data_IF_084129584484
#
_entry.id   IF_084129584484
#
_cell.length_a   1.000
_cell.length_b   1.000
_cell.length_c   1.000
_cell.angle_alpha   90.00
_cell.angle_beta   90.00
_cell.angle_gamma   90.00
#
_symmetry.space_group_name_H-M   'P 1'
#
loop_
_entity.id
_entity.type
_entity.pdbx_description
1 polymer ?
#
# COMPACT_ATOMS: atom_id res chain seq x y z
N UNK A 1 -6.46 -0.54 3.46
CA UNK A 1 -4.87 -0.99 2.39
C UNK A 1 -4.15 -0.01 2.79
N UNK A 2 -2.96 -0.03 3.34
CA UNK A 2 -1.32 0.86 3.39
C UNK A 2 -0.63 0.11 2.05
N UNK A 3 -0.09 1.79 1.34
CA UNK A 3 1.01 1.49 0.78
C UNK A 3 2.03 1.11 1.00
N UNK A 4 2.96 1.09 0.23
CA UNK A 4 4.49 0.62 1.06
C UNK A 4 5.05 2.29 1.59
N UNK A 5 4.39 3.26 0.62
CA UNK A 5 5.03 4.52 1.25
C UNK A 5 4.81 5.06 3.25
N UNK A 6 3.29 4.31 3.32
CA UNK A 6 3.12 4.82 4.71
C UNK A 6 3.38 3.92 5.63
N UNK A 7 3.79 2.39 5.05
CA UNK A 7 4.69 1.23 6.30
C UNK A 7 6.13 1.90 6.34
N UNK A 8 6.74 2.66 5.68
CA UNK A 8 8.04 3.32 5.96
C UNK A 8 8.21 4.28 6.90
N UNK A 9 6.81 5.32 6.72
CA UNK A 9 6.45 6.68 7.79
C UNK A 9 6.54 5.55 9.18
N UNK A 10 5.90 4.32 8.99
CA UNK A 10 5.23 3.69 10.20
C UNK A 10 6.71 3.26 10.86
N UNK A 11 7.73 2.77 10.22
CA UNK A 11 9.28 2.20 10.89
C UNK A 11 10.32 3.13 11.23
N UNK A 12 9.44 4.72 10.49
CA UNK A 12 10.77 5.85 10.91
C UNK A 12 9.89 6.56 12.28
N UNK A 13 9.08 5.87 12.89
CA UNK A 13 7.87 6.57 14.06
C UNK A 13 7.58 7.91 14.10
N UNK A 14 7.07 8.01 12.75
CA UNK A 14 5.63 9.28 12.43
C UNK A 14 4.85 9.11 13.55
N UNK A 15 4.47 10.36 14.24
CA UNK A 15 3.54 10.62 15.21
C UNK A 15 2.07 10.61 14.58
N UNK A 16 2.04 11.33 13.72
CA UNK A 16 1.14 10.98 12.65
C UNK A 16 0.26 10.03 12.49
N UNK A 17 0.99 9.14 11.64
CA UNK A 17 0.68 7.54 11.40
C UNK A 17 0.07 6.47 12.34
N UNK A 18 1.44 6.78 13.68
CA UNK A 18 1.29 5.71 14.96
C UNK A 18 0.19 5.89 15.01
N UNK A 19 -0.04 7.37 15.43
CA UNK A 19 -1.33 7.62 15.92
C UNK A 19 -2.79 7.40 15.31
N UNK A 20 -2.79 7.30 13.74
CA UNK A 20 -3.87 6.40 12.89
C UNK A 20 -4.27 5.38 13.58
N UNK A 21 -2.61 4.68 13.31
CA UNK A 21 -2.65 3.11 13.14
C UNK A 21 -3.08 2.49 14.39
N UNK A 22 -2.96 3.35 15.46
CA UNK A 22 -3.06 2.75 17.40
C UNK A 22 -4.48 3.36 17.47
N UNK A 23 -5.51 4.33 16.72
CA UNK A 23 -6.96 4.20 16.59
C UNK A 23 -7.72 3.26 15.66
N UNK A 24 -6.84 2.29 14.88
CA UNK A 24 -8.02 1.57 13.86
C UNK A 24 -7.69 0.17 14.38
N UNK A 25 -8.62 -0.47 14.77
CA UNK A 25 -8.52 -2.10 14.85
C UNK A 25 -7.60 -2.44 13.78
N UNK A 26 -6.65 -3.64 14.11
CA UNK A 26 -6.08 -4.23 13.53
C UNK A 26 -6.85 -4.84 12.18
N UNK A 27 -7.98 -6.01 12.15
CA UNK A 27 -8.52 -6.09 12.11
C UNK A 27 -9.20 -5.52 10.15
N UNK A 28 -9.32 -4.40 11.03
CA UNK A 28 -9.48 -3.28 9.95
C UNK A 28 -8.11 -2.34 8.96
N UNK A 29 -6.96 -3.20 8.95
CA UNK A 29 -5.92 -3.10 8.28
C UNK A 29 -5.54 -4.13 7.40
N UNK A 30 -4.81 -3.78 6.64
CA UNK A 30 -4.65 -4.42 5.36
C UNK A 30 -3.11 -4.44 4.71
N UNK A 31 -2.37 -4.67 3.84
CA UNK A 31 -1.32 -4.36 2.77
C UNK A 31 -1.63 -5.30 1.44
N UNK A 32 -1.50 -5.17 0.26
CA UNK A 32 -0.93 -5.67 -1.05
C UNK A 32 0.20 -6.49 -0.52
N UNK A 33 -0.13 -8.22 -1.20
CA UNK A 33 1.26 -8.83 -1.45
C UNK A 33 2.49 -8.35 -2.32
N UNK A 34 1.87 -7.35 -2.83
CA UNK A 34 3.04 -6.30 -3.73
C UNK A 34 3.68 -5.35 -2.37
N UNK A 35 3.24 -4.70 -1.99
CA UNK A 35 3.82 -3.76 -0.85
C UNK A 35 4.21 -4.91 0.39
N UNK A 36 3.96 -6.26 0.73
CA UNK A 36 4.45 -6.95 1.48
C UNK A 36 6.05 -7.30 0.84
N UNK A 37 5.87 -7.81 -1.08
CA UNK A 37 7.25 -7.52 -1.16
C UNK A 37 8.22 -6.30 -1.44
N UNK A 38 7.66 -5.25 -1.53
CA UNK A 38 8.71 -4.61 -1.57
C UNK A 38 9.54 -3.92 -0.39
N UNK A 39 8.49 -4.64 1.37
CA UNK A 39 9.31 -4.54 2.49
C UNK A 39 10.31 -5.51 2.75
N UNK A 40 9.73 -6.51 2.21
CA UNK A 40 10.98 -8.03 1.82
C UNK A 40 12.48 -7.86 1.14
N UNK A 41 11.74 -6.93 0.11
CA UNK A 41 13.23 -6.52 -0.70
C UNK A 41 13.94 -5.32 -0.26
N UNK A 42 13.08 -4.53 0.51
CA UNK A 42 14.15 -3.28 1.28
C UNK A 42 14.51 -3.84 2.40
N UNK A 43 14.46 -4.76 3.17
CA UNK A 43 15.33 -5.67 4.20
C UNK A 43 16.13 -6.14 3.49
N UNK A 44 16.26 -7.02 2.96
CA UNK A 44 17.21 -7.97 2.23
C UNK A 44 18.10 -7.20 1.78
N UNK A 45 17.89 -6.34 0.51
CA UNK A 45 18.81 -5.12 -0.20
C UNK A 45 19.72 -4.50 1.08
N UNK A 46 19.03 -3.91 2.09
CA UNK A 46 20.00 -3.09 2.91
C UNK A 46 20.54 -4.00 3.96
N UNK A 47 20.68 -5.61 3.94
CA UNK A 47 21.40 -6.62 4.87
C UNK A 47 21.21 -6.12 6.30
N UNK A 48 20.75 -5.76 7.37
CA UNK A 48 20.43 -5.21 8.11
C UNK A 48 19.25 -6.05 9.07
N UNK A 49 19.97 -6.52 9.91
CA UNK A 49 19.18 -7.65 10.43
C UNK A 49 17.94 -7.55 11.67
N UNK A 50 18.26 -6.21 11.85
CA UNK A 50 17.10 -5.10 12.63
C UNK A 50 15.72 -4.81 12.17
N UNK A 51 15.99 -4.37 10.77
CA UNK A 51 15.29 -4.00 9.46
C UNK A 51 14.14 -5.30 9.55
N UNK A 52 15.33 -6.51 9.22
CA UNK A 52 14.38 -7.73 8.47
C UNK A 52 13.85 -8.33 9.54
N UNK A 53 14.12 -8.29 10.81
CA UNK A 53 13.30 -8.83 12.11
C UNK A 53 12.17 -7.90 12.50
N UNK A 54 12.35 -6.29 12.18
CA UNK A 54 11.26 -5.47 12.22
C UNK A 54 10.04 -5.66 10.82
N UNK A 55 10.52 -5.82 9.56
CA UNK A 55 9.50 -6.16 8.58
C UNK A 55 9.10 -7.43 8.74
N UNK A 56 9.40 -8.35 9.62
CA UNK A 56 9.02 -9.89 9.78
C UNK A 56 7.98 -9.60 10.78
N UNK A 57 8.18 -8.79 11.72
CA UNK A 57 7.07 -8.50 13.03
C UNK A 57 5.54 -8.13 12.30
N UNK A 58 6.21 -7.21 11.64
CA UNK A 58 5.19 -6.36 10.76
C UNK A 58 4.21 -7.21 10.28
N UNK A 59 4.93 -7.76 8.84
CA UNK A 59 4.02 -8.67 7.90
C UNK A 59 3.12 -9.26 9.02
N UNK A 60 3.65 -10.19 9.92
CA UNK A 60 3.23 -11.75 10.96
C UNK A 60 1.66 -11.11 11.45
N UNK A 61 2.29 -9.13 11.81
CA UNK A 61 0.12 -8.90 11.99
C UNK A 61 -0.48 -8.00 11.16
N UNK A 62 -0.12 -8.46 9.90
CA UNK A 62 -0.80 -7.34 9.22
C UNK A 62 -2.15 -8.35 8.04
N UNK A 63 -3.16 -8.64 8.15
CA UNK A 63 -3.56 -9.48 6.97
C UNK A 63 -3.25 -8.66 5.58
N UNK A 64 -2.65 -9.75 5.15
CA UNK A 64 -1.65 -9.70 3.81
C UNK A 64 -3.31 -10.36 2.26
N UNK A 65 -3.54 -9.08 1.83
CA UNK A 65 -4.40 -10.19 0.58
C UNK A 65 -3.43 -10.17 -0.67
N UNK A 66 -3.90 -11.50 -1.12
CA UNK A 66 -2.83 -12.19 -2.36
C UNK A 66 -3.55 -11.50 -3.36
N UNK A 67 -2.34 -11.36 -4.98
CA UNK A 67 -2.95 -11.28 -6.15
C UNK A 67 -3.08 -12.34 -6.55
N UNK A 68 -4.50 -12.31 -7.04
CA UNK A 68 -5.45 -13.03 -7.31
C UNK A 68 -6.10 -12.43 -8.95
N UNK A 69 -6.96 -13.35 -10.00
CA UNK A 69 -6.85 -13.82 -10.37
C UNK A 69 -8.65 -11.92 -10.78
N UNK A 70 -8.99 -12.42 -9.96
CA UNK A 70 -10.31 -10.96 -9.94
C UNK A 70 -9.34 -9.51 -10.07
N UNK A 71 -8.27 -9.48 -9.09
CA UNK A 71 -6.95 -8.34 -9.27
C UNK A 71 -6.83 -8.19 -10.00
N UNK A 72 -5.95 -8.85 -11.26
CA UNK A 72 -5.83 -8.81 -12.21
C UNK A 72 -6.49 -8.67 -13.23
N UNK A 73 -7.87 -8.96 -13.27
CA UNK A 73 -8.87 -8.35 -14.05
C UNK A 73 -8.93 -6.95 -13.79
N UNK A 74 -9.09 -6.49 -12.59
CA UNK A 74 -9.18 -5.00 -12.42
C UNK A 74 -7.91 -4.03 -12.22
N UNK A 75 -6.57 -5.22 -12.48
CA UNK A 75 -5.40 -4.03 -13.15
C UNK A 75 -5.46 -4.10 -14.99
N UNK A 76 -5.65 -4.78 -15.41
CA UNK A 76 -6.08 -4.75 -16.87
C UNK A 76 -6.81 -3.58 -17.45
N UNK A 77 -8.27 -3.51 -16.53
CA UNK A 77 -8.79 -2.41 -16.97
C UNK A 77 -8.14 -1.10 -16.70
N UNK A 78 -7.68 -0.96 -15.77
CA UNK A 78 -7.47 0.27 -14.82
C UNK A 78 -6.50 0.25 -15.63
N UNK A 79 -5.13 -0.21 -16.05
CA UNK A 79 -4.02 0.05 -17.02
C UNK A 79 -4.84 0.82 -18.49
N UNK A 80 -5.51 0.05 -19.03
CA UNK A 80 -6.01 0.64 -20.26
C UNK A 80 -7.02 1.97 -20.08
N UNK A 81 -7.30 2.44 -19.04
CA UNK A 81 -7.97 3.51 -18.68
C UNK A 81 -6.94 4.19 -18.62
N UNK A 82 -5.63 4.27 -18.05
CA UNK A 82 -4.37 5.29 -17.98
C UNK A 82 -4.76 5.51 -18.83
N UNK A 83 -3.54 4.61 -19.53
CA UNK A 83 -3.16 4.51 -21.16
C UNK A 83 -3.66 5.43 -21.60
N UNK A 84 -4.79 5.25 -22.03
CA UNK A 84 -6.22 6.06 -22.90
C UNK A 84 -6.14 7.19 -22.61
N UNK A 85 -6.00 7.65 -21.10
CA UNK A 85 -6.24 9.20 -20.66
C UNK A 85 -4.64 9.84 -20.64
N UNK A 86 -3.78 9.46 -21.25
CA UNK A 86 -2.31 9.66 -21.15
C UNK A 86 -1.62 9.83 -19.88
N UNK A 87 -2.04 8.99 -18.98
CA UNK A 87 -1.74 9.12 -17.50
C UNK A 87 -0.81 8.05 -17.06
N UNK A 88 0.58 8.01 -16.68
CA UNK A 88 1.53 7.41 -16.27
C UNK A 88 1.97 7.23 -14.55
N UNK A 89 1.88 6.00 -14.25
CA UNK A 89 2.00 5.18 -13.13
C UNK A 89 2.90 4.49 -13.00
N UNK A 90 3.94 4.58 -11.97
CA UNK A 90 4.85 3.29 -11.83
C UNK A 90 4.06 1.64 -12.06
N UNK A 91 4.78 0.56 -12.30
CA UNK A 91 3.93 -0.57 -12.28
C UNK A 91 3.60 -1.30 -11.15
N UNK A 92 4.19 -0.67 -9.97
CA UNK A 92 4.01 -1.45 -8.80
C UNK A 92 2.46 -0.70 -8.18
N UNK A 93 2.90 0.55 -7.93
CA UNK A 93 1.71 2.00 -7.76
C UNK A 93 0.76 1.39 -8.40
N UNK A 94 0.37 0.80 -9.50
CA UNK A 94 -0.68 0.63 -10.42
C UNK A 94 -1.22 -0.73 -10.09
N UNK A 95 -0.62 -1.51 -9.28
CA UNK A 95 -0.85 -2.95 -9.22
C UNK A 95 -1.47 -2.78 -7.28
N UNK A 96 -0.71 -1.91 -6.82
CA UNK A 96 -1.29 -1.72 -5.74
C UNK A 96 -2.81 -0.99 -5.99
N UNK A 97 -2.92 0.18 -6.34
CA UNK A 97 -4.30 0.62 -7.00
C UNK A 97 -5.18 -0.37 -6.92
N UNK A 98 -4.65 -1.12 -8.32
CA UNK A 98 -5.99 -2.02 -8.71
C UNK A 98 -6.33 -3.36 -7.65
N UNK A 99 -5.26 -3.23 -6.75
CA UNK A 99 -5.96 -4.41 -6.04
C UNK A 99 -6.93 -3.85 -5.14
N UNK A 100 -6.48 -2.11 -4.40
CA UNK A 100 -7.32 -1.70 -3.16
C UNK A 100 -8.71 -1.65 -4.14
N UNK A 101 -8.62 -0.93 -5.13
CA UNK A 101 -10.03 -0.98 -5.90
C UNK A 101 -10.88 -2.49 -5.80
N UNK A 102 -10.23 -3.46 -6.38
CA UNK A 102 -10.56 -5.34 -6.65
C UNK A 102 -11.56 -5.24 -4.86
N UNK A 103 -10.99 -4.96 -3.70
CA UNK A 103 -11.26 -5.29 -2.67
C UNK A 103 -11.84 -4.22 -1.77
N UNK A 104 -12.33 -3.06 -3.01
CA UNK A 104 -13.06 -1.91 -2.30
C UNK A 104 -12.52 -0.99 -1.08
N UNK A 105 -11.15 -0.81 -1.21
CA UNK A 105 -10.63 -0.61 0.32
C UNK A 105 -10.26 1.08 0.23
N UNK A 106 -10.21 1.57 1.23
CA UNK A 106 -9.16 3.02 1.38
C UNK A 106 -7.89 2.42 1.48
N UNK A 107 -7.40 3.28 0.05
CA UNK A 107 -6.19 3.17 0.16
C UNK A 107 -5.74 3.83 0.63
N UNK A 108 -4.15 3.93 2.15
CA UNK A 108 -3.37 4.83 2.75
C UNK A 108 -1.91 4.86 2.30
N UNK A 109 -2.15 6.80 1.67
CA UNK A 109 -0.85 7.06 0.67
C UNK A 109 -0.61 8.17 0.95
N UNK A 110 0.89 8.54 0.87
CA UNK A 110 1.08 9.88 0.73
C UNK A 110 1.07 10.24 -0.70
N UNK A 111 1.11 9.45 -1.62
CA UNK A 111 1.90 9.85 -3.04
C UNK A 111 0.23 10.20 -3.78
N UNK A 112 0.25 11.82 -4.00
CA UNK A 112 -0.93 12.00 -5.04
C UNK A 112 -1.07 11.50 -6.53
N UNK A 113 -0.04 11.10 -6.54
CA UNK A 113 -0.50 9.67 -8.15
C UNK A 113 -1.73 9.22 -8.11
N UNK A 114 -1.86 8.63 -6.92
CA UNK A 114 -3.39 7.86 -6.84
C UNK A 114 -3.74 8.69 -7.08
N UNK A 115 -4.53 9.76 -7.09
CA UNK A 115 -5.96 11.14 -6.69
C UNK A 115 -5.95 11.27 -8.81
N UNK A 116 -5.00 10.59 -9.81
CA UNK A 116 -5.57 10.21 -11.15
C UNK A 116 -6.15 9.19 -11.00
N UNK A 117 -6.42 8.45 -10.03
CA UNK A 117 -7.67 7.17 -10.08
C UNK A 117 -9.29 7.10 -9.94
N UNK A 118 -9.83 7.64 -10.88
CA UNK A 118 -11.48 6.76 -10.78
C UNK A 118 -12.00 6.71 -9.93
N UNK A 119 -12.44 6.39 -8.33
CA UNK A 119 -13.47 5.74 -8.05
C UNK A 119 -12.68 4.99 -7.01
N UNK A 120 -10.76 5.57 -6.64
CA UNK A 120 -9.93 4.98 -5.81
C UNK A 120 -10.36 5.96 -4.75
N UNK A 121 -10.64 5.29 -3.54
CA UNK A 121 -10.99 6.43 -1.99
C UNK A 121 -9.46 5.81 -1.49
N UNK A 122 -8.84 7.63 -0.79
CA UNK A 122 -7.28 7.80 -0.83
C UNK A 122 -7.82 8.34 0.48
N UNK A 123 -6.71 8.12 1.66
CA UNK A 123 -6.29 8.60 2.71
C UNK A 123 -4.93 8.75 2.82
N UNK A 124 -4.79 10.28 3.24
CA UNK A 124 -3.00 10.52 3.34
C UNK A 124 -2.74 11.16 5.31
N UNK A 125 -2.64 9.74 5.65
CA UNK A 125 -2.20 9.86 7.25
C UNK A 125 -0.84 10.78 7.52
N UNK A 126 -0.09 11.14 6.59
CA UNK A 126 1.12 11.81 7.03
C UNK A 126 0.83 13.41 7.79
N UNK A 127 -0.26 13.87 6.98
CA UNK A 127 -1.27 15.52 7.26
C UNK A 127 -1.99 15.07 8.49
N UNK A 128 -1.33 16.52 9.25
CA UNK A 128 -2.03 16.61 10.61
C UNK A 128 -3.74 17.45 10.20
N UNK A 129 -4.72 16.66 10.60
CA UNK A 129 -5.88 17.29 10.40
C UNK A 129 -6.36 18.09 11.67
#
# INVERSE_FOLDING_TARGET
MLDTNIVSYFFRKNETVLAKLNAISLENLCISSITAAELIYGAEKRKNAKLSEMVALFLASMEIYDWNYVVAQRYGKLRAELEKSGNVMGNLDLMIAAHALSQNCILVTNDNAFQMIQNLNIENWTLMK
#
